data_IF_650366292078
#
_entry.id   IF_650366292078
#
_cell.length_a   1.000
_cell.length_b   1.000
_cell.length_c   1.000
_cell.angle_alpha   90.00
_cell.angle_beta   90.00
_cell.angle_gamma   90.00
#
_symmetry.space_group_name_H-M   'P 1'
#
loop_
_entity.id
_entity.type
_entity.pdbx_description
1 polymer ?
#
# COMPACT_ATOMS: atom_id res chain seq x y z
N UNK A 1 -31.19 33.61 -61.99
CA UNK A 1 -32.17 33.38 -60.43
C UNK A 1 -30.70 32.23 -60.29
N UNK A 2 -29.77 32.25 -59.18
CA UNK A 2 -29.59 30.76 -58.93
C UNK A 2 -30.16 30.43 -57.22
N UNK A 3 -30.83 29.86 -56.39
CA UNK A 3 -30.46 29.41 -55.25
C UNK A 3 -29.87 28.85 -54.31
N UNK A 4 -29.28 29.06 -53.30
CA UNK A 4 -28.47 28.24 -52.72
C UNK A 4 -29.60 27.72 -51.47
N UNK A 5 -29.00 26.14 -51.69
CA UNK A 5 -29.19 25.84 -50.66
C UNK A 5 -28.16 25.10 -49.55
N UNK A 6 -28.26 25.46 -47.98
CA UNK A 6 -27.60 25.13 -47.01
C UNK A 6 -27.74 23.57 -46.28
N UNK A 7 -26.95 22.97 -45.93
CA UNK A 7 -27.68 22.13 -45.39
C UNK A 7 -27.51 22.11 -43.81
N UNK A 8 -28.58 21.59 -43.33
CA UNK A 8 -28.74 21.52 -41.91
C UNK A 8 -27.96 20.64 -41.47
N UNK A 9 -27.38 20.37 -39.95
CA UNK A 9 -26.79 19.39 -39.44
C UNK A 9 -27.39 19.11 -37.99
N UNK A 10 -28.23 18.00 -38.19
CA UNK A 10 -28.75 18.15 -36.81
C UNK A 10 -28.31 16.77 -36.58
N UNK A 11 -27.44 16.78 -35.28
CA UNK A 11 -26.55 15.99 -34.94
C UNK A 11 -27.70 15.01 -33.66
N UNK A 12 -27.72 14.03 -33.47
CA UNK A 12 -29.05 13.00 -32.97
C UNK A 12 -28.37 12.78 -31.71
N UNK A 13 -28.76 13.23 -29.87
CA UNK A 13 -28.55 13.21 -28.90
C UNK A 13 -28.29 11.77 -28.67
N UNK A 14 -29.44 10.56 -29.04
CA UNK A 14 -29.44 8.98 -28.87
C UNK A 14 -28.00 8.39 -29.00
N UNK A 15 -27.07 9.00 -29.99
CA UNK A 15 -26.01 8.18 -30.57
C UNK A 15 -24.96 7.94 -29.59
N UNK A 16 -24.86 9.32 -28.61
CA UNK A 16 -23.86 9.71 -27.79
C UNK A 16 -23.76 9.30 -26.56
N UNK A 17 -24.98 8.68 -25.65
CA UNK A 17 -25.42 8.15 -24.54
C UNK A 17 -25.18 6.40 -24.88
N UNK A 18 -25.72 5.77 -25.46
CA UNK A 18 -25.62 4.33 -26.56
C UNK A 18 -24.06 3.90 -26.27
N UNK A 19 -22.94 4.66 -27.46
CA UNK A 19 -21.67 4.87 -27.30
C UNK A 19 -20.65 4.56 -26.48
N UNK A 20 -21.16 5.56 -25.05
CA UNK A 20 -20.62 5.73 -23.11
C UNK A 20 -21.42 4.62 -23.04
N UNK A 21 -22.30 3.96 -22.56
CA UNK A 21 -22.49 2.71 -21.79
C UNK A 21 -21.56 1.70 -22.30
N UNK A 22 -21.50 1.60 -23.85
CA UNK A 22 -20.96 0.48 -24.47
C UNK A 22 -19.16 0.28 -23.97
N UNK A 23 -18.45 1.54 -24.21
CA UNK A 23 -17.40 1.36 -23.88
C UNK A 23 -16.94 1.51 -22.17
N UNK A 24 -17.88 2.02 -21.30
CA UNK A 24 -18.02 1.91 -19.75
C UNK A 24 -17.65 -0.23 -19.66
N UNK A 25 -18.85 -0.72 -20.19
CA UNK A 25 -18.90 -1.95 -19.98
C UNK A 25 -17.48 -2.75 -20.88
N UNK A 26 -17.11 -2.52 -21.57
CA UNK A 26 -15.85 -2.73 -22.89
C UNK A 26 -14.57 -2.58 -20.94
N UNK A 27 -14.73 -1.62 -20.77
CA UNK A 27 -13.65 -1.43 -19.94
C UNK A 27 -13.59 -2.11 -18.72
N UNK A 28 -15.24 -2.35 -17.85
CA UNK A 28 -15.16 -3.14 -17.01
C UNK A 28 -14.96 -4.89 -16.99
N UNK A 29 -15.14 -5.33 -18.34
CA UNK A 29 -14.53 -6.30 -18.82
C UNK A 29 -12.83 -6.48 -19.07
N UNK A 30 -12.57 -5.53 -19.56
CA UNK A 30 -11.29 -5.57 -19.48
C UNK A 30 -10.54 -5.24 -18.04
N UNK A 31 -11.17 -4.69 -17.17
CA UNK A 31 -10.73 -4.64 -15.94
C UNK A 31 -10.62 -5.80 -15.15
N UNK A 32 -12.00 -6.73 -15.24
CA UNK A 32 -12.15 -7.70 -14.98
C UNK A 32 -10.77 -9.26 -15.49
N UNK A 33 -10.76 -8.91 -16.45
CA UNK A 33 -9.83 -9.85 -17.40
C UNK A 33 -8.05 -9.52 -17.29
N UNK A 34 -7.79 -8.18 -16.98
CA UNK A 34 -6.63 -7.69 -16.35
C UNK A 34 -6.53 -8.10 -14.46
N UNK A 35 -7.62 -8.31 -14.26
CA UNK A 35 -7.22 -8.73 -12.60
C UNK A 35 -7.14 -9.86 -12.57
N UNK A 36 -7.60 -11.05 -13.37
CA UNK A 36 -8.13 -12.15 -13.63
C UNK A 36 -6.27 -12.91 -14.20
N UNK A 37 -6.04 -12.39 -14.53
CA UNK A 37 -4.51 -12.48 -15.87
C UNK A 37 -3.40 -12.47 -15.09
N UNK A 38 -3.34 -10.85 -13.97
CA UNK A 38 -2.26 -10.31 -12.86
C UNK A 38 -2.35 -11.15 -11.36
N UNK A 39 -3.24 -11.94 -11.24
CA UNK A 39 -3.88 -12.83 -10.32
C UNK A 39 -3.49 -14.34 -10.03
N UNK A 40 -3.33 -15.08 -11.63
CA UNK A 40 -3.04 -15.86 -12.41
C UNK A 40 -1.37 -15.77 -13.01
N UNK A 41 -0.93 -14.75 -12.88
CA UNK A 41 0.46 -14.67 -13.92
C UNK A 41 1.64 -15.19 -12.93
N UNK A 42 2.41 -16.75 -13.26
CA UNK A 42 3.17 -17.64 -13.00
C UNK A 42 4.05 -16.49 -11.93
N UNK A 43 4.44 -15.39 -12.28
CA UNK A 43 5.20 -14.23 -11.75
C UNK A 43 4.74 -13.92 -10.45
N UNK A 44 3.56 -13.38 -10.00
CA UNK A 44 3.19 -13.02 -8.98
C UNK A 44 2.81 -14.30 -8.29
N UNK A 45 2.20 -15.95 -8.36
CA UNK A 45 2.61 -17.15 -7.98
C UNK A 45 3.79 -17.65 -7.70
N UNK A 46 5.03 -17.24 -7.83
CA UNK A 46 6.46 -17.82 -7.31
C UNK A 46 6.77 -16.36 -6.63
N UNK A 47 5.93 -15.38 -6.84
CA UNK A 47 6.58 -14.33 -5.69
C UNK A 47 5.77 -14.78 -4.53
N UNK A 48 4.75 -14.67 -4.47
CA UNK A 48 3.54 -15.14 -3.24
C UNK A 48 4.20 -15.97 -2.70
N UNK A 49 4.48 -17.49 -3.33
CA UNK A 49 5.00 -18.50 -2.72
C UNK A 49 6.64 -18.07 -1.55
N UNK A 50 7.26 -17.58 -2.68
CA UNK A 50 8.29 -17.15 -1.87
C UNK A 50 8.34 -16.24 -0.49
N UNK A 51 7.24 -15.67 -0.36
CA UNK A 51 6.93 -14.57 0.78
C UNK A 51 6.38 -15.27 1.55
N UNK A 52 5.52 -16.60 1.21
CA UNK A 52 4.76 -17.59 2.64
C UNK A 52 6.17 -18.32 3.37
N UNK A 53 7.04 -18.75 2.31
CA UNK A 53 7.96 -19.62 2.81
C UNK A 53 8.89 -18.94 3.64
N UNK A 54 9.23 -17.64 3.12
CA UNK A 54 10.28 -16.85 4.13
C UNK A 54 9.23 -16.53 5.62
N UNK A 55 8.07 -16.53 5.81
CA UNK A 55 7.48 -15.99 7.34
C UNK A 55 7.25 -17.43 7.70
N UNK A 56 6.80 -18.58 7.10
CA UNK A 56 7.00 -19.87 7.76
C UNK A 56 8.22 -19.85 8.39
N UNK A 57 9.39 -19.99 8.04
CA UNK A 57 10.75 -19.81 8.32
C UNK A 57 11.33 -19.27 9.28
N UNK A 58 10.64 -18.09 9.59
CA UNK A 58 10.89 -16.98 10.55
C UNK A 58 10.08 -17.12 11.80
N UNK A 59 9.27 -17.89 11.10
CA UNK A 59 8.15 -18.24 12.84
C UNK A 59 8.74 -19.35 13.20
N UNK A 60 9.30 -20.49 12.29
CA UNK A 60 9.79 -21.67 13.53
C UNK A 60 11.24 -20.97 14.16
N UNK A 61 11.94 -20.33 13.43
CA UNK A 61 13.38 -19.95 13.92
C UNK A 61 12.79 -19.04 15.51
N UNK A 62 11.86 -18.80 15.66
CA UNK A 62 11.39 -18.04 16.95
C UNK A 62 11.05 -19.09 18.04
N UNK A 63 11.56 -18.86 19.13
CA UNK A 63 11.52 -19.37 20.85
C UNK A 63 10.36 -19.90 21.03
N UNK A 64 9.25 -19.44 21.52
CA UNK A 64 7.83 -20.10 21.87
C UNK A 64 7.31 -20.53 21.01
N UNK A 65 6.84 -21.31 21.77
CA UNK A 65 5.97 -22.71 20.80
C UNK A 65 4.82 -22.65 20.05
N UNK A 66 4.28 -21.17 20.51
CA UNK A 66 2.89 -20.94 19.74
C UNK A 66 3.03 -19.89 18.83
N UNK A 67 4.12 -19.08 18.69
CA UNK A 67 4.68 -18.28 17.77
C UNK A 67 5.43 -19.12 16.47
N UNK A 68 6.11 -20.45 17.09
CA UNK A 68 6.39 -21.27 16.05
C UNK A 68 5.29 -21.42 15.06
N UNK A 69 4.24 -21.83 15.56
CA UNK A 69 2.86 -22.24 15.15
C UNK A 69 1.76 -21.73 14.49
N UNK A 70 1.83 -20.27 14.18
CA UNK A 70 1.73 -19.19 14.53
C UNK A 70 0.51 -18.90 12.89
N UNK A 71 1.28 -19.37 12.08
CA UNK A 71 1.02 -19.77 10.24
C UNK A 71 0.88 -21.49 10.19
N UNK A 72 1.00 -22.10 10.99
CA UNK A 72 0.06 -23.37 10.42
C UNK A 72 -1.34 -23.93 11.82
N UNK A 73 -1.19 -22.96 12.31
CA UNK A 73 -2.32 -23.14 13.34
C UNK A 73 -2.82 -21.72 13.38
N UNK A 74 -3.79 -20.78 12.93
CA UNK A 74 -4.03 -19.73 13.34
C UNK A 74 -4.87 -19.39 14.37
N UNK A 75 -4.27 -18.46 15.11
CA UNK A 75 -4.64 -18.06 16.26
C UNK A 75 -4.13 -16.67 16.57
N UNK A 76 -3.78 -15.98 18.13
CA UNK A 76 -3.81 -14.76 18.96
C UNK A 76 -2.30 -14.39 18.34
N UNK A 77 -1.90 -15.40 18.31
CA UNK A 77 -0.39 -15.30 17.79
C UNK A 77 0.00 -14.60 16.54
N UNK A 78 -1.06 -14.99 15.38
CA UNK A 78 -0.49 -15.16 13.75
C UNK A 78 -0.28 -13.34 13.27
N UNK A 79 -1.40 -12.50 13.87
CA UNK A 79 -1.09 -11.49 13.52
C UNK A 79 -0.01 -10.72 14.38
N UNK A 80 0.34 -11.16 15.40
CA UNK A 80 2.10 -10.51 16.19
C UNK A 80 2.75 -11.16 15.64
N UNK A 81 2.91 -12.09 15.18
CA UNK A 81 4.55 -12.51 14.28
C UNK A 81 4.85 -12.09 12.90
N UNK A 82 3.18 -11.75 12.57
CA UNK A 82 2.99 -11.44 10.98
C UNK A 82 3.30 -9.77 11.23
N UNK A 83 3.73 -8.99 11.84
CA UNK A 83 3.65 -7.81 12.22
C UNK A 83 5.15 -7.58 12.92
N UNK A 84 6.05 -8.56 13.31
CA UNK A 84 7.24 -8.56 13.93
C UNK A 84 7.81 -8.97 12.63
N UNK A 85 7.46 -9.63 11.70
CA UNK A 85 8.02 -10.15 10.26
C UNK A 85 8.63 -8.55 9.68
N UNK A 86 7.47 -8.38 9.49
CA UNK A 86 7.40 -7.29 8.25
C UNK A 86 8.48 -6.15 8.94
N UNK A 87 7.80 -5.74 10.45
CA UNK A 87 9.03 -4.99 11.18
C UNK A 87 10.37 -5.16 10.68
N UNK A 88 10.44 -6.55 11.27
CA UNK A 88 12.00 -6.99 10.77
C UNK A 88 12.57 -7.01 9.40
N UNK A 89 11.62 -6.73 8.61
CA UNK A 89 12.05 -6.67 6.88
C UNK A 89 12.44 -5.28 6.97
N UNK A 90 10.92 -4.37 6.85
CA UNK A 90 11.00 -2.88 6.61
C UNK A 90 11.70 -2.23 7.77
N UNK A 91 12.05 -2.13 9.22
CA UNK A 91 12.59 -0.94 9.68
C UNK A 91 14.24 -2.10 9.67
N UNK A 92 14.55 -3.35 9.79
CA UNK A 92 15.59 -3.51 10.18
C UNK A 92 16.61 -3.78 9.00
N UNK A 93 16.08 -4.52 7.90
CA UNK A 93 16.63 -4.46 6.38
C UNK A 93 16.35 -3.54 5.86
N UNK A 94 15.56 -2.23 6.22
CA UNK A 94 15.71 -1.26 5.02
C UNK A 94 14.51 -1.88 3.88
N UNK A 95 13.70 -2.58 4.04
CA UNK A 95 13.29 -2.73 2.69
C UNK A 95 11.93 -2.13 2.53
N UNK A 96 11.59 -1.60 1.62
CA UNK A 96 10.26 -0.62 1.18
C UNK A 96 9.04 -0.75 1.65
N UNK A 97 7.99 0.23 1.26
CA UNK A 97 6.51 -0.24 1.30
C UNK A 97 6.17 -0.97 0.32
N UNK A 98 6.32 -1.16 -0.97
CA UNK A 98 6.31 -2.11 -2.08
C UNK A 98 6.49 -3.51 -1.55
N UNK A 99 7.37 -4.00 -0.68
CA UNK A 99 8.10 -5.32 0.24
C UNK A 99 7.07 -5.65 0.95
N UNK A 100 6.35 -4.76 2.08
CA UNK A 100 5.37 -4.75 2.89
C UNK A 100 3.96 -5.57 2.44
N UNK A 101 3.48 -4.30 1.08
CA UNK A 101 2.47 -4.88 0.52
C UNK A 101 2.58 -6.38 -0.32
N UNK A 102 3.68 -6.66 -0.80
CA UNK A 102 3.94 -7.97 -1.60
C UNK A 102 3.74 -9.34 -0.22
N UNK A 103 4.30 -8.82 0.84
CA UNK A 103 4.20 -9.52 2.08
C UNK A 103 2.63 -9.64 2.53
N UNK A 104 1.86 -8.69 2.80
CA UNK A 104 0.29 -8.55 3.37
C UNK A 104 -0.32 -9.31 2.41
N UNK A 105 -0.70 -9.20 0.48
CA UNK A 105 -0.88 -9.49 0.00
C UNK A 105 -0.60 -11.29 -0.36
N UNK A 106 0.74 -11.29 -0.65
CA UNK A 106 0.59 -13.06 -0.15
C UNK A 106 -0.24 -13.63 0.84
N UNK A 107 -0.17 -13.34 2.31
CA UNK A 107 -0.26 -13.71 2.78
C UNK A 107 -1.87 -13.73 3.60
N UNK A 108 -2.38 -12.69 2.62
CA UNK A 108 -4.10 -12.32 2.62
C UNK A 108 -4.40 -13.68 2.04
N UNK A 109 -3.96 -13.72 0.78
CA UNK A 109 -4.15 -15.20 -0.23
C UNK A 109 -3.83 -16.25 0.44
N UNK A 110 -2.78 -16.47 1.16
CA UNK A 110 -2.27 -17.50 1.85
C UNK A 110 -3.15 -18.08 2.58
N UNK A 111 -3.62 -17.44 3.87
CA UNK A 111 -4.78 -17.58 4.54
C UNK A 111 -6.06 -17.90 4.23
N UNK A 112 -6.42 -17.32 3.20
CA UNK A 112 -8.13 -17.44 2.26
C UNK A 112 -8.05 -18.83 1.87
N UNK A 113 -6.91 -19.34 0.88
CA UNK A 113 -6.50 -20.55 0.77
C UNK A 113 -6.20 -21.67 1.72
N UNK A 114 -5.34 -21.84 2.41
CA UNK A 114 -5.19 -22.86 3.47
C UNK A 114 -6.32 -22.90 4.77
N UNK A 115 -6.97 -21.68 5.14
CA UNK A 115 -7.58 -21.76 6.42
C UNK A 115 -9.14 -21.26 5.70
N UNK A 116 -10.05 -21.18 5.06
CA UNK A 116 -10.76 -20.50 4.31
C UNK A 116 -11.10 -19.06 5.13
N UNK A 117 -10.03 -18.20 5.76
CA UNK A 117 -10.35 -16.62 6.28
C UNK A 117 -11.02 -15.97 5.29
N UNK A 118 -11.95 -15.74 5.26
CA UNK A 118 -12.66 -14.94 4.05
C UNK A 118 -12.80 -13.26 4.80
N UNK A 119 -13.07 -12.58 3.76
CA UNK A 119 -13.27 -10.84 4.71
C UNK A 119 -12.36 -10.07 4.23
N UNK A 120 -12.58 -8.89 5.33
CA UNK A 120 -11.74 -7.90 5.59
C UNK A 120 -11.40 -7.45 7.17
N UNK A 121 -11.87 -8.21 8.06
CA UNK A 121 -12.13 -8.46 9.36
C UNK A 121 -10.86 -9.24 10.36
N UNK A 122 -10.23 -9.10 11.42
CA UNK A 122 -10.46 -9.95 12.16
C UNK A 122 -10.48 -9.85 13.72
N UNK A 123 -11.40 -10.82 14.60
CA UNK A 123 -11.92 -10.56 15.85
C UNK A 123 -11.87 -11.96 16.55
N UNK A 124 -11.83 -11.98 17.81
CA UNK A 124 -12.44 -13.32 18.58
C UNK A 124 -13.51 -12.85 18.86
N UNK A 125 -14.55 -13.70 18.48
CA UNK A 125 -15.73 -14.47 19.07
C UNK A 125 -15.58 -14.57 20.45
N UNK A 126 -17.31 -14.40 20.89
CA UNK A 126 -17.33 -14.94 22.26
C UNK A 126 -17.73 -15.86 22.77
N UNK A 127 -17.15 -17.31 22.03
CA UNK A 127 -16.26 -18.77 22.35
C UNK A 127 -14.91 -18.52 22.30
N UNK A 128 -14.44 -17.46 22.02
CA UNK A 128 -13.19 -17.38 22.35
C UNK A 128 -12.57 -18.17 21.09
N UNK A 129 -13.20 -18.11 19.54
CA UNK A 129 -12.46 -18.72 18.63
C UNK A 129 -12.08 -17.55 17.54
N UNK A 130 -11.02 -17.43 16.89
CA UNK A 130 -10.70 -16.10 16.30
C UNK A 130 -11.29 -16.57 14.69
N UNK A 131 -11.69 -15.41 14.22
CA UNK A 131 -12.09 -15.51 12.39
C UNK A 131 -12.15 -14.27 12.08
N UNK A 132 -12.02 -14.45 10.54
CA UNK A 132 -11.41 -13.65 9.68
C UNK A 132 -10.16 -13.66 9.24
N UNK A 133 -9.19 -12.85 8.46
CA UNK A 133 -7.88 -12.98 8.26
C UNK A 133 -7.09 -11.72 8.98
N UNK A 134 -6.16 -12.39 9.50
CA UNK A 134 -5.29 -12.05 10.49
C UNK A 134 -3.86 -10.60 9.76
N UNK A 135 -3.75 -10.48 8.29
CA UNK A 135 -3.87 -9.61 8.05
C UNK A 135 -4.83 -8.13 8.02
N UNK A 136 -6.02 -8.49 8.54
CA UNK A 136 -6.74 -6.78 9.15
C UNK A 136 -6.75 -6.90 10.73
N UNK A 137 -6.34 -7.45 11.47
CA UNK A 137 -5.91 -6.83 12.59
C UNK A 137 -5.44 -4.92 12.94
N UNK A 138 -5.88 -5.04 13.74
CA UNK A 138 -5.51 -3.46 13.47
C UNK A 138 -4.42 -3.06 14.10
N UNK A 139 -3.53 -3.49 14.89
CA UNK A 139 -2.49 -3.25 15.40
C UNK A 139 -1.30 -3.19 13.87
N UNK A 140 -1.67 -4.50 13.55
CA UNK A 140 -0.89 -4.25 11.74
C UNK A 140 -1.30 -3.37 10.86
N UNK A 141 -2.41 -3.44 10.83
CA UNK A 141 -2.95 -2.27 9.85
C UNK A 141 -2.10 -0.60 10.38
N UNK A 142 -2.28 -0.40 11.76
CA UNK A 142 -1.70 0.84 11.81
C UNK A 142 -0.19 0.98 11.29
N UNK A 143 0.35 -0.34 11.96
CA UNK A 143 1.96 -0.11 11.36
C UNK A 143 2.41 -0.03 9.69
N UNK A 144 1.62 -0.81 8.99
CA UNK A 144 1.23 -1.11 7.89
C UNK A 144 0.96 0.18 7.33
N UNK A 145 0.52 1.34 7.78
CA UNK A 145 -0.49 2.66 7.36
C UNK A 145 0.94 3.46 7.84
N UNK A 146 1.55 3.33 8.87
CA UNK A 146 2.88 4.26 8.91
C UNK A 146 3.79 3.67 7.87
N UNK A 147 3.88 2.86 7.67
CA UNK A 147 5.05 2.50 6.53
C UNK A 147 4.50 3.02 5.15
N UNK A 148 3.39 2.69 4.70
CA UNK A 148 2.79 3.71 3.56
C UNK A 148 3.27 5.30 3.66
N UNK A 149 2.57 5.70 4.61
CA UNK A 149 3.23 7.09 4.95
C UNK A 149 4.56 8.00 4.77
N UNK A 150 5.49 6.93 5.69
CA UNK A 150 6.17 6.84 5.24
C UNK A 150 7.27 6.81 3.79
N UNK A 151 6.88 6.33 3.20
CA UNK A 151 7.60 5.32 1.72
C UNK A 151 6.87 7.16 1.05
N UNK A 152 5.57 7.39 0.82
CA UNK A 152 5.00 8.37 0.20
C UNK A 152 5.66 9.45 0.74
N UNK A 153 6.29 9.51 1.81
CA UNK A 153 7.48 10.90 2.23
C UNK A 153 8.79 10.79 1.30
N UNK A 154 9.10 9.60 1.03
CA UNK A 154 10.34 9.22 0.60
C UNK A 154 10.26 9.34 -1.04
N UNK A 155 9.17 9.34 -1.79
CA UNK A 155 8.57 8.87 -2.76
C UNK A 155 8.33 10.62 -3.98
N UNK A 156 9.00 11.82 -3.53
CA UNK A 156 8.65 12.32 -3.90
C UNK A 156 7.69 13.70 -3.56
N UNK A 157 8.11 14.11 -2.21
CA UNK A 157 6.38 14.99 -1.69
C UNK A 157 7.37 16.26 -2.01
N UNK A 158 7.13 17.51 -2.69
CA UNK A 158 7.14 18.63 -2.50
C UNK A 158 6.71 19.23 -1.74
N UNK A 159 6.95 19.11 -0.31
CA UNK A 159 6.41 19.68 0.69
C UNK A 159 7.60 20.36 1.35
N UNK A 160 7.38 21.34 1.56
CA UNK A 160 8.88 22.46 2.05
C UNK A 160 9.34 21.46 3.46
N UNK A 161 10.33 20.68 3.20
CA UNK A 161 11.03 20.09 4.34
C UNK A 161 11.49 21.04 5.51
N UNK A 162 10.49 20.77 6.70
CA UNK A 162 11.16 21.35 7.75
C UNK A 162 12.46 21.27 8.34
N UNK A 163 12.97 22.06 7.97
CA UNK A 163 14.82 22.41 7.51
C UNK A 163 15.69 21.42 8.72
N UNK A 164 16.13 20.59 8.45
CA UNK A 164 16.88 19.71 9.58
C UNK A 164 17.38 20.53 10.73
N UNK A 165 17.59 20.02 11.85
CA UNK A 165 18.18 20.66 12.67
C UNK A 165 19.97 21.18 12.77
N UNK A 166 20.78 20.54 11.60
CA UNK A 166 21.84 21.15 11.12
C UNK A 166 21.31 22.17 10.06
N UNK A 167 20.48 22.59 9.43
CA UNK A 167 20.07 23.52 8.39
C UNK A 167 19.81 24.56 9.23
N UNK A 168 18.67 23.98 10.50
CA UNK A 168 18.55 25.29 11.44
C UNK A 168 19.96 26.10 12.33
N UNK A 169 20.57 25.09 12.17
CA UNK A 169 21.84 25.46 13.40
C UNK A 169 22.59 26.69 12.07
N UNK A 170 22.91 26.35 10.75
CA UNK A 170 23.68 26.97 9.73
C UNK A 170 22.73 28.13 9.56
N UNK A 171 21.50 28.14 9.27
CA UNK A 171 21.12 29.08 9.23
C UNK A 171 20.58 30.30 10.13
N UNK A 172 20.88 29.89 11.49
CA UNK A 172 21.14 30.52 12.74
C UNK A 172 22.75 31.14 12.76
N UNK A 173 23.56 30.52 12.62
CA UNK A 173 25.05 30.92 12.59
C UNK A 173 25.14 32.09 11.24
N UNK A 174 24.55 31.94 10.21
CA UNK A 174 24.71 32.68 9.29
C UNK A 174 23.54 33.96 9.28
N UNK A 175 22.52 34.17 9.94
CA UNK A 175 21.89 34.93 10.73
C UNK A 175 22.90 35.81 11.76
N UNK A 176 23.63 35.25 12.16
CA UNK A 176 24.68 35.31 13.29
C UNK A 176 25.90 36.08 12.29
N UNK A 177 26.10 35.95 11.53
CA UNK A 177 27.29 36.39 11.16
C UNK A 177 27.05 38.01 10.77
N UNK A 178 28.22 39.07 11.09
CA UNK A 178 28.40 40.17 11.44
C UNK A 178 28.28 40.62 10.03
N UNK A 179 28.46 40.41 9.20
CA UNK A 179 28.62 40.47 7.10
C UNK A 179 26.88 40.45 6.83
N UNK A 180 26.55 39.71 7.47
CA UNK A 180 25.48 39.13 6.90
C UNK A 180 24.25 40.29 7.40
N UNK A 181 24.58 40.89 8.55
CA UNK A 181 23.44 41.82 9.38
C UNK A 181 24.16 43.40 9.01
N UNK A 182 24.64 43.54 8.69
CA UNK A 182 25.68 45.01 8.12
C UNK A 182 24.72 44.99 7.03
N UNK A 183 24.70 43.50 5.90
CA UNK A 183 24.07 43.89 4.92
C UNK A 183 22.53 44.04 4.41
N UNK A 184 22.11 43.64 5.99
CA UNK A 184 20.62 43.80 6.07
C UNK A 184 20.01 45.51 6.77
N UNK A 185 20.85 45.90 7.29
CA UNK A 185 21.20 47.51 7.88
C UNK A 185 21.57 48.24 6.65
N UNK A 186 21.88 48.62 6.20
CA UNK A 186 21.95 49.07 4.74
C UNK A 186 20.97 49.54 3.61
N UNK A 187 20.08 48.96 3.95
CA UNK A 187 18.97 48.71 3.02
C UNK A 187 17.34 49.67 4.08
N UNK A 188 17.71 50.14 4.94
CA UNK A 188 16.67 50.71 5.79
C UNK A 188 17.51 52.42 6.04
#
# INVERSE_FOLDING_TARGET
>A
MQSTDSPSIDADPAATSFSHSSRVNEALVAAAQATESHRYSRKTRVNYKGHVERVLKYASELEDPGWKTAFIAISMHTPTVLLAFIASKCSQSGYSFKTAEGIRSALKQYFEVTFGCQGDTWHCDEHNNWSGNPVFEATFNNYYRSLKNRDGRSGVSKQSLAASYSDMVRLMEHLQDRRTIEKMTEGL
#
